data_IF_036737463871
#
_entry.id   IF_036737463871
#
_cell.length_a   1.000
_cell.length_b   1.000
_cell.length_c   1.000
_cell.angle_alpha   90.00
_cell.angle_beta   90.00
_cell.angle_gamma   90.00
#
_symmetry.space_group_name_H-M   'P 1'
#
loop_
_entity.id
_entity.type
_entity.pdbx_description
1 polymer ?
#
# COMPACT_ATOMS: atom_id res chain seq x y z
N UNK A 1 -9.76 -3.34 15.64
CA UNK A 1 -9.21 -2.26 14.81
C UNK A 1 -10.49 -1.09 14.13
N UNK A 2 -9.79 0.07 13.45
CA UNK A 2 -9.98 1.09 12.12
C UNK A 2 -10.88 0.21 10.98
N UNK A 3 -11.50 0.67 10.09
CA UNK A 3 -11.38 0.41 8.70
C UNK A 3 -10.66 1.99 7.99
N UNK A 4 -10.30 1.27 7.31
CA UNK A 4 -8.95 1.88 6.18
C UNK A 4 -9.95 4.09 5.68
N UNK A 5 -11.32 3.29 5.50
CA UNK A 5 -11.88 4.60 5.44
C UNK A 5 -12.53 5.13 6.36
N UNK A 6 -12.28 4.92 7.89
CA UNK A 6 -12.35 5.29 9.20
C UNK A 6 -11.11 6.27 9.35
N UNK A 7 -10.01 5.53 8.93
CA UNK A 7 -8.76 6.26 9.38
C UNK A 7 -8.62 7.48 8.40
N UNK A 8 -8.77 7.67 7.20
CA UNK A 8 -8.72 8.70 6.31
C UNK A 8 -9.84 9.09 6.54
N UNK A 9 -10.82 9.76 7.33
CA UNK A 9 -11.52 10.35 7.48
C UNK A 9 -11.35 11.01 8.51
N UNK A 10 -10.23 10.33 9.88
CA UNK A 10 -9.80 11.50 10.40
C UNK A 10 -8.82 12.02 10.35
N UNK A 11 -8.46 13.65 10.80
CA UNK A 11 -7.14 14.00 10.56
C UNK A 11 -5.99 13.53 11.19
N UNK A 12 -6.02 13.22 12.65
CA UNK A 12 -5.11 12.73 13.02
C UNK A 12 -4.48 11.40 12.89
N UNK A 13 -5.32 10.69 12.56
CA UNK A 13 -5.15 8.99 12.74
C UNK A 13 -4.70 9.21 10.87
N UNK A 14 -5.10 9.96 9.98
CA UNK A 14 -4.80 10.07 8.84
C UNK A 14 -3.31 10.14 9.01
N UNK A 15 -2.95 11.06 9.49
CA UNK A 15 -1.56 11.41 9.70
C UNK A 15 -0.29 10.93 10.27
N UNK A 16 -1.01 9.75 11.48
CA UNK A 16 -0.05 9.04 12.15
C UNK A 16 0.08 7.96 11.25
N UNK A 17 -0.88 7.13 10.31
CA UNK A 17 -1.07 6.15 9.43
C UNK A 17 -0.11 6.61 8.15
N UNK A 18 -0.15 7.92 7.67
CA UNK A 18 0.81 8.44 6.57
C UNK A 18 2.30 8.20 7.27
N UNK A 19 2.88 8.71 8.41
CA UNK A 19 4.10 8.66 9.14
C UNK A 19 4.69 7.05 9.63
N UNK A 20 3.68 6.25 9.82
CA UNK A 20 3.94 5.37 10.45
C UNK A 20 3.96 4.25 8.86
N UNK A 21 3.08 4.24 8.28
CA UNK A 21 2.97 3.68 6.68
C UNK A 21 4.26 3.93 5.80
N UNK A 22 4.98 5.29 6.02
CA UNK A 22 6.31 6.17 5.74
C UNK A 22 7.16 5.08 5.97
N UNK A 23 7.13 5.05 7.51
CA UNK A 23 8.25 4.24 7.79
C UNK A 23 8.30 2.51 8.19
N UNK A 24 7.48 1.81 7.44
CA UNK A 24 6.67 0.47 7.05
C UNK A 24 7.65 0.55 5.71
N UNK A 25 6.97 1.47 4.87
CA UNK A 25 7.32 1.02 3.55
C UNK A 25 8.43 1.20 3.32
N UNK A 26 9.37 2.08 3.91
CA UNK A 26 11.43 2.24 3.81
C UNK A 26 11.71 1.05 4.44
N UNK A 27 11.17 -0.16 5.37
CA UNK A 27 11.68 -1.33 6.23
C UNK A 27 11.27 -2.46 4.54
N UNK A 28 10.05 -2.33 4.41
CA UNK A 28 9.59 -3.55 3.80
C UNK A 28 9.12 -3.21 2.35
N UNK A 29 9.02 -2.43 1.59
CA UNK A 29 8.30 -2.30 0.18
C UNK A 29 9.77 -1.52 -0.95
N UNK A 30 10.79 -0.75 -0.36
CA UNK A 30 11.32 0.25 -1.18
C UNK A 30 12.49 -0.79 -2.01
N UNK A 31 12.98 -2.10 -1.61
CA UNK A 31 13.78 -3.22 -2.15
C UNK A 31 13.23 -3.35 -3.84
N UNK A 32 12.10 -3.08 -3.75
CA UNK A 32 11.26 -3.69 -4.95
C UNK A 32 10.53 -2.13 -5.86
N UNK A 33 9.67 -1.57 -5.16
CA UNK A 33 9.36 -0.41 -5.17
C UNK A 33 10.03 0.78 -5.94
N UNK A 34 11.03 0.48 -4.99
CA UNK A 34 12.03 1.66 -5.37
C UNK A 34 12.00 3.48 -3.65
N UNK A 35 12.58 3.72 -3.51
CA UNK A 35 12.99 4.81 -2.19
C UNK A 35 11.70 5.90 -2.27
N UNK A 36 11.45 6.21 -3.80
CA UNK A 36 10.20 7.05 -4.32
C UNK A 36 8.48 6.44 -4.36
N UNK A 37 8.94 5.05 -4.46
CA UNK A 37 7.84 3.97 -4.79
C UNK A 37 7.44 4.45 -5.99
N UNK A 38 8.72 4.55 -6.86
CA UNK A 38 8.34 4.54 -8.10
C UNK A 38 8.92 3.37 -9.27
N UNK A 39 8.60 2.08 -8.86
CA UNK A 39 9.04 0.85 -9.48
C UNK A 39 10.10 0.79 -9.93
N UNK A 40 10.39 -0.29 -10.71
CA UNK A 40 11.59 -0.88 -11.57
C UNK A 40 10.88 -2.19 -12.51
N UNK A 41 12.07 -2.55 -13.61
CA UNK A 41 11.73 -3.06 -14.33
C UNK A 41 10.99 -4.92 -13.37
N UNK A 42 10.08 -4.68 -13.90
CA UNK A 42 9.01 -6.02 -13.29
C UNK A 42 8.34 -5.75 -12.08
N UNK A 43 8.48 -4.29 -11.18
CA UNK A 43 7.71 -3.71 -10.24
C UNK A 43 7.00 -2.49 -10.69
N UNK A 44 5.65 -2.54 -10.42
CA UNK A 44 5.05 -1.41 -10.47
C UNK A 44 5.75 0.03 -9.45
N UNK A 45 5.24 1.06 -10.40
CA UNK A 45 5.05 2.14 -9.83
C UNK A 45 3.73 2.40 -8.87
N UNK A 46 4.07 2.77 -7.85
CA UNK A 46 2.77 3.42 -6.78
C UNK A 46 2.30 4.22 -7.04
N UNK A 47 3.20 5.82 -7.75
CA UNK A 47 2.87 7.15 -7.83
C UNK A 47 1.63 7.29 -8.89
N UNK A 48 1.34 6.60 -9.66
CA UNK A 48 0.46 6.83 -10.57
C UNK A 48 -1.01 6.41 -10.69
N UNK A 49 -1.97 6.64 -11.42
CA UNK A 49 -2.82 6.23 -11.63
C UNK A 49 -3.22 5.18 -11.98
N UNK A 50 -2.47 4.30 -12.23
CA UNK A 50 -2.39 2.89 -13.25
C UNK A 50 -2.19 1.28 -12.14
N UNK A 51 -3.72 1.27 -11.78
CA UNK A 51 -3.89 0.11 -10.88
C UNK A 51 -3.90 -1.59 -11.39
N UNK A 52 -3.21 -2.29 -11.43
CA UNK A 52 -3.17 -3.58 -11.99
C UNK A 52 -4.21 -4.52 -11.17
N UNK A 53 -4.81 -4.03 -10.01
CA UNK A 53 -5.53 -4.78 -9.35
C UNK A 53 -6.57 -3.86 -8.31
N UNK A 54 -6.97 -2.88 -8.96
CA UNK A 54 -7.54 -1.76 -7.76
C UNK A 54 -6.57 -0.78 -7.28
N UNK A 55 -7.62 0.18 -7.27
CA UNK A 55 -6.64 1.51 -6.98
C UNK A 55 -7.45 2.24 -5.71
N UNK A 56 -8.64 1.41 -5.18
CA UNK A 56 -9.23 2.15 -4.27
C UNK A 56 -8.40 1.21 -2.88
N UNK A 57 -8.57 2.24 -1.63
CA UNK A 57 -7.87 2.09 -0.23
C UNK A 57 -8.17 0.65 0.30
N UNK A 58 -8.89 0.16 0.06
CA UNK A 58 -9.82 -1.29 0.95
C UNK A 58 -8.97 -2.48 -0.56
N UNK A 59 -8.88 -2.15 -1.65
CA UNK A 59 -8.59 -2.78 -2.73
C UNK A 59 -6.68 -3.15 -2.49
N UNK A 60 -6.23 -1.97 -2.78
CA UNK A 60 -4.79 -1.65 -1.94
C UNK A 60 -4.29 -2.89 -0.74
N UNK A 61 -5.10 -2.24 0.16
CA UNK A 61 -5.02 -3.38 1.59
C UNK A 61 -5.26 -4.21 1.40
N UNK A 62 -6.03 -5.09 0.25
CA UNK A 62 -6.57 -6.67 0.06
C UNK A 62 -5.34 -6.86 -0.44
N UNK A 63 -5.08 -6.71 -1.63
CA UNK A 63 -3.29 -6.54 -1.98
C UNK A 63 -2.03 -7.06 -1.27
N UNK A 64 -2.00 -6.13 -0.30
CA UNK A 64 -0.79 -5.83 0.66
C UNK A 64 -0.97 -7.20 1.64
N UNK A 65 -2.15 -7.37 1.92
CA UNK A 65 -2.73 -8.35 2.87
C UNK A 65 -2.21 -10.13 2.47
N UNK A 66 -2.74 -9.87 1.43
CA UNK A 66 -2.85 -11.50 0.18
C UNK A 66 -1.69 -11.32 -0.21
N UNK A 67 -1.30 -10.51 -0.94
CA UNK A 67 -0.97 -10.62 -2.27
C UNK A 67 -1.50 -10.93 -3.40
N UNK A 68 -0.87 -11.60 -4.82
CA UNK A 68 -1.55 -11.70 -5.88
C UNK A 68 -1.66 -12.56 -6.81
N UNK A 69 -0.34 -13.48 -5.86
CA UNK A 69 -0.41 -14.88 -6.10
C UNK A 69 -0.31 -15.79 -5.26
N UNK A 70 -0.70 -15.42 -4.53
CA UNK A 70 -0.59 -16.63 -2.95
C UNK A 70 -2.05 -17.68 -3.66
N UNK A 71 -1.95 -18.71 -3.49
CA UNK A 71 -3.17 -19.94 -4.42
C UNK A 71 -3.26 -20.18 -2.34
N UNK A 72 -2.54 -20.08 -1.90
CA UNK A 72 -2.92 -21.16 -0.06
C UNK A 72 -3.36 -19.82 1.03
N UNK A 73 -3.94 -18.49 0.21
CA UNK A 73 -4.77 -17.54 1.33
C UNK A 73 -6.03 -18.07 1.23
N UNK A 74 -6.63 -17.93 2.72
CA UNK A 74 -7.79 -18.91 2.56
C UNK A 74 -8.92 -17.81 2.33
#
# INVERSE_FOLDING_TARGET
SKSVSEISADDGLREFAIAAGGAAFKVNCVQCHGSGAQGSKGFPNLNDDDWLWGGKAEQIQQTITHGIRFASDP
#
